data_IF_522583563319
#
_entry.id   IF_522583563319
#
_cell.length_a   1.000
_cell.length_b   1.000
_cell.length_c   1.000
_cell.angle_alpha   90.00
_cell.angle_beta   90.00
_cell.angle_gamma   90.00
#
_symmetry.space_group_name_H-M   'P 1'
#
loop_
_entity.id
_entity.type
_entity.pdbx_description
1 polymer ?
#
# COMPACT_ATOMS: atom_id res chain seq x y z
N UNK A 1 17.42 -6.55 -13.58
CA UNK A 1 18.70 -5.55 -14.13
C UNK A 1 18.18 -3.77 -14.32
N UNK A 2 18.63 -3.41 -13.54
CA UNK A 2 18.75 -1.67 -13.64
C UNK A 2 18.82 -1.03 -14.80
N UNK A 3 18.29 -0.16 -15.72
CA UNK A 3 18.99 0.60 -16.39
C UNK A 3 19.09 2.03 -15.52
N UNK A 4 20.69 2.13 -15.94
CA UNK A 4 21.30 3.92 -15.65
C UNK A 4 21.72 3.82 -13.88
N UNK A 5 22.05 2.57 -12.98
CA UNK A 5 22.07 2.89 -12.00
C UNK A 5 20.77 3.50 -11.43
N UNK A 6 19.39 3.38 -12.50
CA UNK A 6 18.00 3.98 -11.17
C UNK A 6 17.38 2.19 -10.75
N UNK A 7 16.43 2.33 -9.82
CA UNK A 7 15.39 1.08 -9.64
C UNK A 7 14.11 1.54 -10.72
N UNK A 8 13.65 0.13 -11.33
CA UNK A 8 12.62 0.14 -11.78
C UNK A 8 11.61 0.01 -10.91
N UNK A 9 10.45 -0.06 -11.63
CA UNK A 9 9.06 -0.14 -11.05
C UNK A 9 8.95 -1.99 -11.18
N UNK A 10 9.49 -2.75 -11.98
CA UNK A 10 9.91 -4.09 -12.07
C UNK A 10 10.54 -4.64 -10.97
N UNK A 11 11.53 -4.13 -10.51
CA UNK A 11 12.49 -4.29 -9.32
C UNK A 11 11.77 -4.11 -7.95
N UNK A 12 10.84 -3.65 -8.12
CA UNK A 12 10.12 -3.86 -6.87
C UNK A 12 9.09 -4.77 -6.88
N UNK A 13 8.63 -5.72 -5.72
CA UNK A 13 7.40 -6.50 -4.93
C UNK A 13 7.21 -5.85 -3.96
N UNK A 14 6.04 -6.07 -3.77
CA UNK A 14 4.93 -6.28 -2.89
C UNK A 14 4.55 -7.50 -2.60
N UNK A 15 3.87 -7.48 -1.38
CA UNK A 15 3.52 -8.94 -0.73
C UNK A 15 2.41 -8.01 0.21
N UNK A 16 1.08 -8.62 0.18
CA UNK A 16 -0.06 -7.99 0.83
C UNK A 16 -0.28 -9.33 2.07
N UNK A 17 -0.25 -9.09 3.14
CA UNK A 17 -1.09 -9.93 4.16
C UNK A 17 -1.97 -9.52 4.94
N UNK A 18 -2.71 -10.41 5.10
CA UNK A 18 -4.25 -10.15 5.74
C UNK A 18 -3.89 -10.44 6.93
N UNK A 19 -4.88 -10.36 7.86
CA UNK A 19 -5.61 -11.42 9.15
C UNK A 19 -5.64 -12.77 8.72
N UNK A 20 -6.57 -12.80 8.00
CA UNK A 20 -6.59 -14.02 7.16
C UNK A 20 -5.83 -15.22 6.67
N UNK A 21 -4.82 -14.19 6.22
CA UNK A 21 -3.44 -15.19 5.23
C UNK A 21 -2.87 -14.30 4.25
N UNK A 22 -2.14 -14.59 3.55
CA UNK A 22 -1.47 -14.22 2.39
C UNK A 22 -2.41 -13.61 1.27
N UNK A 23 -2.73 -12.13 0.81
CA UNK A 23 -3.24 -12.28 -0.59
C UNK A 23 -2.33 -11.97 -1.43
N UNK A 24 -2.47 -13.53 -1.87
CA UNK A 24 -1.47 -13.89 -3.23
C UNK A 24 -1.81 -13.35 -4.34
N UNK A 25 -1.97 -11.82 -4.39
CA UNK A 25 -2.20 -11.40 -5.68
C UNK A 25 -0.89 -11.14 -6.76
N UNK A 26 -1.04 -11.61 -8.02
CA UNK A 26 0.20 -12.14 -8.85
C UNK A 26 1.05 -10.59 -8.91
N UNK A 27 1.90 -10.57 -9.04
CA UNK A 27 3.13 -9.35 -9.57
C UNK A 27 3.05 -8.81 -10.43
N UNK A 28 2.28 -9.91 -11.60
CA UNK A 28 2.11 -9.49 -12.73
C UNK A 28 0.57 -8.59 -12.80
N UNK A 29 -0.14 -8.69 -11.82
CA UNK A 29 -1.28 -7.72 -11.80
C UNK A 29 -1.54 -6.51 -10.96
N UNK A 30 -0.61 -6.63 -10.87
CA UNK A 30 -0.07 -4.93 -9.70
C UNK A 30 0.32 -4.16 -11.26
N UNK A 31 -0.41 -3.44 -11.60
CA UNK A 31 0.18 -2.41 -12.61
C UNK A 31 0.75 -1.05 -11.85
N UNK A 32 0.49 -0.93 -10.51
CA UNK A 32 0.95 0.09 -9.72
C UNK A 32 0.95 0.07 -8.52
N UNK A 33 1.84 0.54 -7.84
CA UNK A 33 1.80 0.81 -6.40
C UNK A 33 2.30 2.48 -6.00
N UNK A 34 1.72 2.85 -5.41
CA UNK A 34 1.96 4.21 -4.55
C UNK A 34 2.00 3.92 -2.70
N UNK A 35 2.87 4.67 -2.21
CA UNK A 35 2.90 5.30 -0.81
C UNK A 35 3.29 6.41 -0.74
N UNK A 36 2.84 7.09 0.14
CA UNK A 36 2.86 8.57 0.36
C UNK A 36 2.99 9.02 1.64
N UNK A 37 4.03 9.47 2.63
CA UNK A 37 3.76 9.48 3.89
C UNK A 37 2.81 10.64 4.67
N UNK A 38 2.41 10.50 5.31
CA UNK A 38 1.25 11.39 5.91
C UNK A 38 1.95 12.11 7.01
N UNK A 39 1.78 13.54 7.06
CA UNK A 39 2.62 14.75 8.30
C UNK A 39 1.71 15.75 8.56
N UNK A 40 1.82 16.04 9.50
CA UNK A 40 0.79 16.95 9.39
C UNK A 40 2.26 17.95 10.44
N UNK A 41 1.91 19.55 9.95
CA UNK A 41 2.41 20.74 9.94
C UNK A 41 2.52 21.76 10.80
N UNK A 42 2.98 21.86 11.76
CA UNK A 42 2.71 22.87 12.69
C UNK A 42 3.03 24.19 12.60
N UNK A 43 3.15 25.19 12.58
CA UNK A 43 3.49 26.48 12.55
C UNK A 43 3.46 27.32 13.86
N UNK A 44 4.44 27.61 14.64
CA UNK A 44 4.35 28.34 15.99
C UNK A 44 5.47 29.51 16.14
N UNK A 45 4.43 30.48 16.11
CA UNK A 45 5.46 31.93 15.82
C UNK A 45 5.67 32.12 17.66
N UNK A 46 7.03 32.11 18.04
CA UNK A 46 7.32 32.57 19.45
C UNK A 46 6.90 34.16 19.74
N UNK A 47 7.16 34.20 20.83
CA UNK A 47 7.14 36.04 21.20
C UNK A 47 8.34 36.43 20.92
N UNK A 48 9.12 35.47 20.28
CA UNK A 48 10.34 36.54 19.45
C UNK A 48 10.16 36.97 18.18
N UNK A 49 8.88 36.53 17.59
CA UNK A 49 8.39 36.65 16.50
C UNK A 49 9.28 35.56 15.30
N UNK A 50 9.89 35.25 15.76
CA UNK A 50 10.20 33.97 14.77
C UNK A 50 9.49 32.30 14.46
N UNK A 51 8.96 32.24 13.36
CA UNK A 51 8.08 31.46 13.12
C UNK A 51 9.12 29.53 12.83
N UNK A 52 8.39 28.66 13.96
CA UNK A 52 9.21 27.50 14.49
C UNK A 52 7.81 26.83 13.43
N UNK A 53 8.55 25.71 12.71
CA UNK A 53 7.59 24.86 11.96
C UNK A 53 7.82 23.27 12.79
N UNK A 54 6.83 22.57 12.94
CA UNK A 54 7.45 21.25 13.36
C UNK A 54 6.55 20.56 12.40
N UNK A 55 7.11 19.16 12.12
CA UNK A 55 6.64 17.98 11.17
C UNK A 55 6.06 16.54 11.95
N UNK A 56 5.11 16.40 12.31
CA UNK A 56 4.47 14.85 13.05
C UNK A 56 4.21 14.20 11.98
N UNK A 57 4.76 13.07 11.95
CA UNK A 57 4.81 11.77 11.42
C UNK A 57 3.34 10.94 11.90
N UNK A 58 2.27 11.15 10.75
CA UNK A 58 0.54 10.48 10.87
C UNK A 58 0.44 9.34 10.11
N UNK A 59 1.79 8.44 9.88
CA UNK A 59 1.47 6.98 9.24
C UNK A 59 1.59 7.27 7.85
N UNK A 60 1.12 6.59 6.75
CA UNK A 60 1.25 6.37 5.44
C UNK A 60 0.34 6.15 4.91
N UNK A 61 -0.15 6.58 3.69
CA UNK A 61 -1.26 6.11 2.74
C UNK A 61 -0.63 5.85 1.31
N UNK A 62 -1.36 4.64 0.77
CA UNK A 62 -1.31 4.43 -0.91
C UNK A 62 -2.30 3.99 -1.51
N UNK A 63 -1.83 3.54 -2.37
CA UNK A 63 -2.82 2.64 -3.81
C UNK A 63 -2.37 1.90 -4.42
N UNK A 64 -2.76 0.48 -4.87
CA UNK A 64 -3.09 -0.53 -5.74
C UNK A 64 -3.55 -0.83 -7.34
N UNK A 65 -3.27 -0.16 -8.02
CA UNK A 65 -3.81 -0.39 -9.75
C UNK A 65 -3.75 -1.90 -9.40
N UNK A 66 -4.64 -2.78 -9.65
CA UNK A 66 -4.34 -4.13 -10.32
C UNK A 66 -5.35 -4.63 -11.18
N UNK A 67 -4.69 -5.34 -12.65
CA UNK A 67 -5.97 -5.97 -13.20
C UNK A 67 -6.41 -7.21 -12.33
N UNK A 68 -7.43 -7.43 -12.96
CA UNK A 68 -8.28 -8.39 -12.64
C UNK A 68 -7.66 -10.01 -13.52
N UNK A 69 -7.05 -10.65 -12.99
CA UNK A 69 -6.94 -12.03 -13.25
C UNK A 69 -7.82 -13.01 -12.73
N UNK A 70 -8.25 -13.02 -11.94
CA UNK A 70 -9.08 -13.96 -10.89
C UNK A 70 -10.10 -13.24 -9.70
N UNK A 71 -10.39 -14.24 -8.78
CA UNK A 71 -11.78 -13.49 -7.71
C UNK A 71 -10.61 -13.12 -6.73
N UNK A 72 -9.55 -13.65 -6.34
CA UNK A 72 -8.72 -13.33 -5.38
C UNK A 72 -9.49 -11.85 -4.51
N UNK A 73 -9.25 -10.98 -5.11
CA UNK A 73 -9.34 -9.08 -4.13
C UNK A 73 -10.69 -9.42 -4.37
N UNK A 74 -11.84 -10.11 -5.35
CA UNK A 74 -12.87 -9.59 -4.33
C UNK A 74 -13.60 -10.61 -3.45
N UNK A 75 -13.23 -12.06 -3.38
CA UNK A 75 -13.47 -12.94 -2.39
C UNK A 75 -12.76 -12.16 -1.22
N UNK A 76 -11.67 -11.78 -1.04
CA UNK A 76 -11.09 -10.64 -0.26
C UNK A 76 -11.98 -9.72 0.50
N UNK A 77 -12.66 -9.04 -0.32
CA UNK A 77 -13.39 -8.30 -0.32
C UNK A 77 -14.87 -8.22 0.31
N UNK A 78 -15.03 -9.24 -0.42
CA UNK A 78 -16.46 -10.09 0.34
C UNK A 78 -16.77 -10.15 1.65
N UNK A 79 -15.48 -11.65 1.82
CA UNK A 79 -15.24 -11.76 3.16
C UNK A 79 -14.83 -10.58 3.86
N UNK A 80 -14.25 -9.51 4.06
CA UNK A 80 -14.49 -8.29 4.61
C UNK A 80 -15.52 -7.78 4.94
N UNK A 81 -16.35 -7.59 4.10
CA UNK A 81 -18.02 -6.73 4.22
C UNK A 81 -18.49 -8.17 5.38
N UNK A 82 -18.92 -9.69 4.83
CA UNK A 82 -19.58 -10.04 5.54
C UNK A 82 -19.06 -10.28 6.98
N UNK A 83 -17.37 -10.08 7.57
CA UNK A 83 -16.99 -10.13 8.90
C UNK A 83 -17.32 -8.58 9.58
N UNK A 84 -17.30 -7.54 8.80
CA UNK A 84 -17.76 -6.00 9.59
C UNK A 84 -19.47 -6.84 9.47
N UNK A 85 -20.26 -7.10 9.26
CA UNK A 85 -21.66 -6.91 9.18
C UNK A 85 -22.01 -8.21 10.36
N UNK A 86 -21.36 -9.19 10.56
CA UNK A 86 -21.10 -10.24 11.78
C UNK A 86 -20.42 -9.70 12.70
N UNK A 87 -20.32 -8.65 12.66
CA UNK A 87 -19.56 -7.95 14.21
C UNK A 87 -18.00 -8.62 14.34
N UNK A 88 -17.29 -9.08 13.84
CA UNK A 88 -16.25 -9.41 13.68
C UNK A 88 -15.06 -7.84 13.77
N UNK A 89 -14.25 -8.21 14.47
CA UNK A 89 -13.06 -7.16 14.42
C UNK A 89 -12.51 -7.43 13.22
N UNK A 90 -12.12 -6.38 12.49
CA UNK A 90 -11.31 -6.61 11.13
C UNK A 90 -9.65 -6.35 11.78
N UNK A 91 -9.11 -7.39 11.88
CA UNK A 91 -7.51 -7.38 12.34
C UNK A 91 -6.51 -6.77 11.24
N UNK A 92 -5.50 -5.96 11.84
CA UNK A 92 -4.33 -5.40 10.43
C UNK A 92 -4.21 -6.28 10.23
N UNK A 93 -3.96 -5.98 8.49
CA UNK A 93 -3.01 -6.44 7.83
C UNK A 93 -1.43 -6.20 7.83
N UNK A 94 -0.04 -6.45 6.89
CA UNK A 94 0.62 -6.11 6.81
C UNK A 94 1.34 -5.78 4.94
N UNK A 95 1.89 -4.88 4.91
CA UNK A 95 2.25 -5.05 3.43
C UNK A 95 4.04 -4.91 3.51
N UNK A 96 4.50 -5.97 2.67
CA UNK A 96 5.97 -6.09 2.76
C UNK A 96 6.38 -5.76 1.38
N UNK A 97 7.45 -4.47 1.40
CA UNK A 97 8.16 -4.08 0.10
C UNK A 97 9.42 -4.54 -0.21
N UNK A 98 9.57 -5.34 -0.72
CA UNK A 98 11.14 -5.19 -1.52
C UNK A 98 11.64 -5.01 -2.65
N UNK A 99 12.56 -4.08 -2.67
CA UNK A 99 13.24 -3.24 -3.95
C UNK A 99 14.46 -3.79 -4.10
N UNK A 100 14.63 -4.40 -5.25
CA UNK A 100 16.37 -4.93 -5.52
C UNK A 100 16.83 -3.67 -6.23
N UNK A 101 18.10 -2.73 -5.54
CA UNK A 101 18.85 -2.11 -5.61
C UNK A 101 19.61 -2.17 -6.98
N UNK A 102 20.14 -1.27 -7.64
CA UNK A 102 21.06 -1.01 -9.06
C UNK A 102 22.39 -1.74 -8.26
N UNK A 103 23.15 -1.87 -7.28
CA UNK A 103 24.10 -2.38 -6.18
C UNK A 103 24.17 -3.57 -6.23
N UNK A 104 22.99 -4.53 -6.62
CA UNK A 104 22.85 -5.52 -6.42
C UNK A 104 22.20 -5.79 -4.83
N UNK A 105 22.18 -5.16 -3.93
CA UNK A 105 21.45 -5.15 -2.73
C UNK A 105 19.86 -5.14 -2.73
N UNK A 106 19.84 -5.65 -1.62
CA UNK A 106 18.43 -5.89 -1.44
C UNK A 106 17.39 -4.34 0.06
N UNK A 107 16.68 -3.95 -0.60
CA UNK A 107 15.71 -2.87 0.59
C UNK A 107 14.45 -3.89 0.88
N UNK A 108 14.69 -4.04 2.49
CA UNK A 108 12.86 -4.08 2.56
C UNK A 108 12.45 -3.10 3.40
N UNK A 109 11.04 -3.11 2.96
CA UNK A 109 10.29 -2.16 4.11
C UNK A 109 8.81 -3.23 4.44
N UNK A 110 8.74 -2.50 5.59
CA UNK A 110 7.30 -3.16 6.00
C UNK A 110 6.41 -2.31 6.01
N UNK A 111 5.22 -1.85 6.20
CA UNK A 111 3.64 -1.05 6.46
C UNK A 111 3.06 -1.61 7.38
N UNK A 112 3.27 -1.31 8.32
CA UNK A 112 2.54 -2.21 9.68
C UNK A 112 0.95 -1.55 10.00
N UNK A 113 0.18 -2.13 10.54
CA UNK A 113 -1.24 -2.18 11.17
C UNK A 113 -2.13 -1.28 9.50
N UNK A 114 -1.86 -2.05 8.67
CA UNK A 114 -2.70 -1.53 7.52
C UNK A 114 -3.85 -1.99 7.53
N UNK A 115 -4.73 -0.82 7.11
CA UNK A 115 -6.37 -0.93 6.50
C UNK A 115 -6.25 -0.73 5.06
N UNK A 116 -7.41 -1.75 4.90
CA UNK A 116 -7.33 -1.88 3.12
C UNK A 116 -8.87 -1.20 2.89
N UNK A 117 -9.03 -0.36 1.96
CA UNK A 117 -10.21 -0.03 1.10
C UNK A 117 -10.42 -0.19 -0.50
N UNK A 118 -11.03 -1.22 -0.97
CA UNK A 118 -11.74 -1.24 -2.00
C UNK A 118 -12.53 0.06 -2.55
N UNK A 119 -11.81 0.53 -3.43
CA UNK A 119 -12.60 1.60 -4.09
C UNK A 119 -12.99 1.55 -5.71
N UNK A 120 -12.70 0.53 -6.04
CA UNK A 120 -13.35 0.87 -7.85
C UNK A 120 -12.74 -0.79 -7.76
N UNK A 121 -13.99 -1.53 -7.97
CA UNK A 121 -14.25 -2.92 -9.22
C UNK A 121 -13.68 -3.25 -10.31
N UNK A 122 -13.34 -2.32 -11.04
CA UNK A 122 -13.35 -1.55 -12.30
C UNK A 122 -14.19 -2.08 -13.26
N UNK A 123 -14.80 -1.04 -14.23
CA UNK A 123 -15.23 -1.13 -15.42
C UNK A 123 -15.28 -2.47 -16.22
N UNK A 124 -17.04 -3.03 -16.31
CA UNK A 124 -16.86 -4.54 -17.18
C UNK A 124 -17.45 -3.88 -18.59
N UNK A 125 -16.26 -3.72 -19.49
CA UNK A 125 -17.04 -3.44 -20.81
C UNK A 125 -16.02 -4.53 -21.91
N UNK A 126 -16.97 -4.52 -23.17
CA UNK A 126 -16.33 -5.47 -24.20
C UNK A 126 -14.89 -5.17 -24.32
N UNK A 127 -13.93 -5.93 -24.91
CA UNK A 127 -12.28 -5.85 -25.42
C UNK A 127 -11.63 -5.01 -24.49
N UNK A 128 -12.09 -4.57 -23.20
CA UNK A 128 -11.31 -4.33 -22.30
C UNK A 128 -10.84 -4.60 -20.61
N UNK A 129 -9.60 -4.88 -20.14
CA UNK A 129 -9.23 -5.72 -19.21
C UNK A 129 -9.63 -4.66 -17.99
N UNK A 130 -10.11 -5.55 -16.79
CA UNK A 130 -10.68 -4.83 -16.10
C UNK A 130 -9.97 -4.75 -14.82
N UNK A 131 -9.91 -2.84 -14.39
CA UNK A 131 -8.72 -2.66 -13.40
C UNK A 131 -9.56 -2.10 -11.77
N UNK A 132 -9.00 -2.71 -11.20
CA UNK A 132 -9.02 -2.53 -9.32
C UNK A 132 -8.41 -1.47 -9.20
N UNK A 133 -9.20 -0.97 -7.88
CA UNK A 133 -8.30 0.27 -7.25
C UNK A 133 -8.86 -0.29 -5.91
N UNK A 134 -7.43 -0.89 -4.87
CA UNK A 134 -7.38 -1.11 -3.71
C UNK A 134 -6.23 0.13 -2.57
N UNK A 135 -7.06 0.95 -2.24
CA UNK A 135 -6.38 1.91 -0.97
C UNK A 135 -6.03 1.12 0.31
N UNK A 136 -4.92 1.61 0.95
CA UNK A 136 -4.83 1.33 2.08
C UNK A 136 -3.88 2.47 2.85
N UNK A 137 -4.50 2.74 4.29
CA UNK A 137 -3.89 3.40 5.30
C UNK A 137 -2.62 2.30 6.02
N UNK A 138 -1.36 2.59 6.27
CA UNK A 138 -0.80 2.07 7.72
C UNK A 138 -0.39 3.33 8.20
N UNK A 139 -0.27 2.48 10.11
CA UNK A 139 0.29 3.39 10.82
C UNK A 139 2.09 3.71 10.92
N UNK A 140 2.42 2.87 10.05
CA UNK A 140 4.35 3.39 9.85
C UNK A 140 4.62 2.54 8.74
N UNK A 141 6.00 2.77 7.80
CA UNK A 141 6.96 1.90 7.06
C UNK A 141 8.33 1.68 8.32
N UNK A 142 8.32 0.42 8.04
CA UNK A 142 9.76 0.40 9.30
C UNK A 142 11.08 -0.03 8.03
N UNK A 143 11.74 0.21 7.69
CA UNK A 143 13.18 -0.39 7.12
C UNK A 143 13.15 -2.12 8.15
N UNK A 144 13.35 -3.05 7.33
CA UNK A 144 13.26 -4.77 7.86
C UNK A 144 14.96 -5.18 7.27
N UNK A 145 15.25 -4.61 6.46
CA UNK A 145 16.72 -4.83 5.76
C UNK A 145 16.87 -3.82 4.82
#
# INVERSE_FOLDING_TARGET
MSAANQTLGKDIRVVITTATGNLNIPTTAIMKFDAQPVTTEEKRTGLDGEARHTVTHNGWKGSFEIDRFDSTLDDFWAQAEANYYNGMNVPYGFIQETIQEPNGGVSQYRYEKVVYKLTELGAREGDKTVKMKLEFMASRRLKVQ
#
